data_IF_927202070983
#
_entry.id   IF_927202070983
#
_cell.length_a   1.000
_cell.length_b   1.000
_cell.length_c   1.000
_cell.angle_alpha   90.00
_cell.angle_beta   90.00
_cell.angle_gamma   90.00
#
_symmetry.space_group_name_H-M   'P 1'
#
loop_
_entity.id
_entity.type
_entity.pdbx_description
1 polymer ?
#
# COMPACT_ATOMS: atom_id res chain seq x y z
N UNK A 1 15.60 -8.25 -21.73
CA UNK A 1 16.15 -8.14 -20.08
C UNK A 1 15.94 -9.17 -19.24
N UNK A 2 17.11 -9.48 -18.15
CA UNK A 2 16.90 -10.87 -17.58
C UNK A 2 15.91 -10.29 -16.03
N UNK A 3 15.11 -10.95 -15.85
CA UNK A 3 14.17 -10.73 -14.50
C UNK A 3 14.87 -10.51 -13.34
N UNK A 4 14.50 -9.52 -12.49
CA UNK A 4 15.29 -9.63 -11.60
C UNK A 4 14.72 -10.77 -10.45
N UNK A 5 15.89 -11.65 -9.57
CA UNK A 5 14.88 -12.42 -8.79
C UNK A 5 14.30 -12.45 -7.90
N UNK A 6 13.78 -11.63 -7.08
CA UNK A 6 12.61 -11.57 -6.58
C UNK A 6 11.46 -11.33 -7.44
N UNK A 7 11.34 -11.04 -8.50
CA UNK A 7 9.97 -11.16 -9.61
C UNK A 7 9.79 -12.19 -9.99
N UNK A 8 10.65 -13.91 -9.84
CA UNK A 8 10.89 -14.50 -10.57
C UNK A 8 10.14 -15.97 -9.51
N UNK A 9 8.87 -15.92 -10.58
CA UNK A 9 8.08 -17.03 -9.38
C UNK A 9 8.41 -18.34 -9.04
N UNK A 10 9.48 -18.77 -10.15
CA UNK A 10 9.74 -20.37 -10.16
C UNK A 10 10.90 -20.19 -8.64
N UNK A 11 11.39 -19.49 -8.08
CA UNK A 11 12.22 -19.31 -6.97
C UNK A 11 11.59 -19.21 -5.41
N UNK A 12 11.89 -20.34 -4.38
CA UNK A 12 11.41 -19.96 -3.61
C UNK A 12 11.31 -18.54 -2.56
N UNK A 13 9.79 -18.45 -1.52
CA UNK A 13 9.41 -16.86 -1.07
C UNK A 13 10.42 -16.75 -0.48
N UNK A 14 11.03 -17.01 0.57
CA UNK A 14 12.49 -16.43 1.23
C UNK A 14 13.75 -15.95 0.16
N UNK A 15 13.91 -16.85 -0.84
CA UNK A 15 15.15 -16.21 -1.70
C UNK A 15 14.75 -15.03 -2.60
N UNK A 16 13.79 -15.00 -3.39
CA UNK A 16 12.86 -13.52 -3.54
C UNK A 16 12.96 -12.84 -2.86
N UNK A 17 12.28 -13.06 -1.19
CA UNK A 17 12.53 -11.70 -0.07
C UNK A 17 13.90 -11.28 0.76
N UNK A 18 14.96 -12.00 0.40
CA UNK A 18 16.46 -11.96 0.99
C UNK A 18 16.55 -10.83 -0.82
N UNK A 19 16.16 -11.25 -1.64
CA UNK A 19 17.03 -10.55 -2.86
C UNK A 19 16.40 -8.94 -3.24
N UNK A 20 15.11 -9.25 -2.09
CA UNK A 20 14.53 -7.69 -2.68
C UNK A 20 14.63 -7.12 -1.38
N UNK A 21 15.23 -7.35 -0.28
CA UNK A 21 15.52 -6.64 1.16
C UNK A 21 16.71 -6.31 0.59
N UNK A 22 17.63 -7.03 0.09
CA UNK A 22 19.19 -6.82 -0.15
C UNK A 22 19.46 -5.37 -1.02
N UNK A 23 18.31 -5.28 -1.93
CA UNK A 23 18.35 -3.68 -2.83
C UNK A 23 17.74 -2.76 -2.01
N UNK A 24 16.26 -2.51 -0.97
CA UNK A 24 15.94 -1.83 -0.28
C UNK A 24 16.93 -0.89 0.49
N UNK A 25 16.55 0.43 0.79
CA UNK A 25 17.49 0.98 1.81
C UNK A 25 16.47 0.74 3.45
N UNK A 26 17.22 1.34 4.01
CA UNK A 26 16.25 1.53 5.10
C UNK A 26 15.17 2.29 5.12
N UNK A 27 14.81 3.56 4.44
CA UNK A 27 13.55 3.84 4.71
C UNK A 27 12.85 3.33 3.56
N UNK A 28 12.92 2.88 2.80
CA UNK A 28 12.04 1.74 2.20
C UNK A 28 11.47 0.38 2.51
N UNK A 29 12.66 0.14 3.03
CA UNK A 29 11.77 -0.92 4.64
C UNK A 29 11.05 -0.67 5.29
N UNK A 30 11.40 0.73 6.04
CA UNK A 30 10.83 1.16 6.54
C UNK A 30 9.35 1.66 6.17
N UNK A 31 9.29 2.12 5.29
CA UNK A 31 8.04 2.18 4.13
C UNK A 31 6.98 0.84 4.13
N UNK A 32 7.57 -0.74 4.27
CA UNK A 32 6.75 -1.47 4.15
C UNK A 32 6.13 -2.31 5.51
N UNK A 33 6.70 -1.42 6.76
CA UNK A 33 6.08 -1.70 7.79
C UNK A 33 4.96 -0.94 8.22
N UNK A 34 4.37 0.09 8.08
CA UNK A 34 3.63 0.98 7.90
C UNK A 34 2.33 1.09 6.60
N UNK A 35 0.95 1.35 7.12
CA UNK A 35 0.00 1.52 6.26
C UNK A 35 -0.47 3.21 6.38
N UNK A 36 -1.29 3.54 5.11
CA UNK A 36 -2.21 4.97 5.46
C UNK A 36 -3.72 4.21 4.99
N UNK A 37 -4.52 4.89 5.51
CA UNK A 37 -6.17 4.70 5.34
C UNK A 37 -6.23 5.71 3.87
N UNK A 38 -6.42 5.00 2.87
CA UNK A 38 -7.24 5.34 1.66
C UNK A 38 -8.83 5.80 1.37
N UNK A 39 -9.09 6.76 1.15
CA UNK A 39 -10.62 6.65 0.41
C UNK A 39 -11.46 6.51 2.23
N UNK A 40 -11.26 6.75 3.09
CA UNK A 40 -12.19 6.73 4.26
C UNK A 40 -12.23 8.00 4.34
N UNK A 41 -14.07 7.99 3.45
CA UNK A 41 -14.90 9.04 3.63
C UNK A 41 -15.15 9.36 4.74
N UNK A 42 -15.00 10.32 5.50
CA UNK A 42 -15.02 10.96 6.77
C UNK A 42 -17.16 11.08 7.00
N UNK A 43 -17.68 10.12 5.83
CA UNK A 43 -19.40 10.50 5.65
C UNK A 43 -19.80 9.18 6.50
N UNK A 44 -19.56 9.36 7.86
CA UNK A 44 -20.34 8.21 9.01
C UNK A 44 -19.03 8.44 10.01
N UNK A 45 -19.39 7.61 11.18
CA UNK A 45 -19.06 7.43 12.29
C UNK A 45 -17.66 7.13 12.97
N UNK A 46 -16.68 6.99 11.59
CA UNK A 46 -15.44 6.74 10.77
C UNK A 46 -15.69 4.93 11.25
N UNK A 47 -14.61 4.52 10.94
CA UNK A 47 -14.60 2.70 10.71
C UNK A 47 -13.71 2.61 12.17
N UNK A 48 -13.04 3.31 13.48
CA UNK A 48 -12.85 2.97 14.45
C UNK A 48 -12.63 4.12 15.47
N UNK A 49 -12.63 4.12 16.48
CA UNK A 49 -12.63 5.08 17.91
C UNK A 49 -11.71 5.80 17.63
N UNK A 50 -12.08 7.13 17.89
CA UNK A 50 -10.45 7.98 17.41
C UNK A 50 -9.41 8.03 15.74
N UNK A 51 -10.31 7.80 15.17
CA UNK A 51 -9.97 7.59 13.74
C UNK A 51 -9.60 9.14 13.25
N UNK A 52 -10.46 9.72 13.99
CA UNK A 52 -10.12 11.40 13.23
C UNK A 52 -8.41 11.79 14.22
N UNK A 53 -8.24 11.47 15.07
CA UNK A 53 -6.91 11.72 15.34
C UNK A 53 -5.44 10.69 14.84
N UNK A 54 -6.18 9.75 14.17
CA UNK A 54 -5.19 8.61 13.66
C UNK A 54 -4.50 9.08 11.91
N UNK A 55 -5.89 9.82 11.22
CA UNK A 55 -6.13 10.35 10.15
C UNK A 55 -5.18 11.90 10.12
N UNK A 56 -3.70 11.43 9.79
CA UNK A 56 -2.98 12.91 9.83
C UNK A 56 -3.17 13.23 8.19
N UNK A 57 -3.10 14.34 8.24
CA UNK A 57 -2.86 14.42 6.52
C UNK A 57 -1.68 14.33 6.02
N UNK A 58 -1.60 13.60 5.13
CA UNK A 58 -0.21 13.53 4.64
C UNK A 58 -0.39 13.73 3.03
N UNK A 59 0.76 14.59 2.84
CA UNK A 59 0.88 14.63 0.81
C UNK A 59 1.33 13.24 0.53
N UNK A 60 0.36 13.14 -0.51
CA UNK A 60 0.12 11.27 -1.36
C UNK A 60 1.70 11.15 -2.36
N UNK A 61 2.14 12.44 -2.85
CA UNK A 61 3.37 12.19 -3.92
C UNK A 61 4.11 12.19 -2.79
N UNK A 62 4.45 12.70 -1.94
CA UNK A 62 5.76 12.21 -1.13
C UNK A 62 5.80 11.15 -0.47
N UNK A 63 4.45 10.98 0.15
CA UNK A 63 3.94 9.23 0.67
C UNK A 63 4.64 8.15 0.68
N UNK A 64 4.48 8.14 -1.19
CA UNK A 64 4.47 6.94 -2.12
C UNK A 64 5.98 6.69 -2.49
N UNK A 65 7.34 7.82 -2.60
CA UNK A 65 8.16 8.16 -3.16
C UNK A 65 9.24 6.75 -2.57
N UNK A 66 8.86 6.23 -1.73
CA UNK A 66 9.77 5.41 -1.17
C UNK A 66 8.59 3.88 -1.33
N UNK A 67 7.76 3.72 -2.10
CA UNK A 67 6.94 2.85 -1.70
C UNK A 67 6.17 2.99 -0.50
N UNK A 68 5.36 1.93 -0.39
CA UNK A 68 4.23 2.14 0.69
C UNK A 68 3.93 0.55 0.81
N UNK A 69 3.96 0.19 2.61
CA UNK A 69 3.94 -1.43 2.53
C UNK A 69 2.18 -1.52 2.13
N UNK A 70 1.30 -1.03 3.09
CA UNK A 70 -0.01 -1.35 3.19
C UNK A 70 -1.14 0.09 2.63
N UNK A 71 -2.22 -0.47 2.10
CA UNK A 71 -2.92 0.48 1.84
C UNK A 71 -4.36 0.39 2.56
N UNK A 72 -4.57 0.21 3.57
CA UNK A 72 -5.44 0.13 4.69
C UNK A 72 -7.09 0.84 3.82
N UNK A 73 -7.73 0.22 4.28
CA UNK A 73 -9.55 0.17 3.95
C UNK A 73 -9.79 0.47 2.21
N UNK A 74 -8.71 0.34 1.18
CA UNK A 74 -8.96 0.60 0.04
C UNK A 74 -10.79 1.16 -0.68
N UNK A 75 -11.54 0.45 0.26
CA UNK A 75 -12.47 0.42 -0.33
C UNK A 75 -13.88 1.26 0.32
N UNK A 76 -13.57 1.69 1.44
CA UNK A 76 -14.16 2.06 2.21
C UNK A 76 -14.95 1.06 3.38
N UNK A 77 -15.78 2.03 4.02
CA UNK A 77 -17.20 1.03 4.32
C UNK A 77 -18.26 1.09 3.96
N UNK A 78 -18.91 1.42 2.98
CA UNK A 78 -19.82 1.59 1.91
C UNK A 78 -19.44 0.52 0.77
N UNK A 79 -20.61 -0.31 -0.09
CA UNK A 79 -20.50 -1.52 -0.74
C UNK A 79 -20.11 -0.16 -2.14
N UNK A 80 -19.30 -1.24 -2.60
CA UNK A 80 -18.40 0.02 -3.86
C UNK A 80 -18.82 -1.32 -4.88
N UNK A 81 -19.00 -0.86 -6.11
CA UNK A 81 -18.96 -1.55 -7.24
C UNK A 81 -17.93 -2.35 -7.72
N UNK A 82 -17.74 -3.81 -7.70
CA UNK A 82 -16.63 -4.81 -7.71
C UNK A 82 -15.68 -4.39 -9.26
N UNK A 83 -16.21 -4.05 -9.88
CA UNK A 83 -15.17 -3.25 -11.39
C UNK A 83 -14.29 -2.14 -11.28
N UNK A 84 -15.38 -1.25 -10.75
CA UNK A 84 -14.96 -0.09 -10.36
C UNK A 84 -13.66 -0.15 -9.06
N UNK A 85 -13.81 -0.67 -8.03
CA UNK A 85 -13.13 -0.82 -6.73
C UNK A 85 -11.70 -1.55 -7.35
N UNK A 86 -11.68 -2.43 -8.01
CA UNK A 86 -10.28 -3.50 -9.11
C UNK A 86 -10.14 -2.41 -9.28
N UNK A 87 -10.62 -1.57 -10.49
CA UNK A 87 -9.53 -0.68 -11.23
C UNK A 87 -8.92 0.58 -10.28
N UNK A 88 -10.03 0.90 -9.43
CA UNK A 88 -9.41 2.22 -8.40
C UNK A 88 -7.88 1.23 -7.90
N UNK A 89 -8.12 0.23 -6.88
CA UNK A 89 -7.38 -0.46 -6.79
C UNK A 89 -5.89 -0.40 -7.36
N UNK A 90 -6.03 -1.13 -8.71
CA UNK A 90 -4.90 -1.05 -9.62
C UNK A 90 -4.21 0.14 -10.35
N UNK A 91 -5.18 1.02 -10.19
CA UNK A 91 -4.03 2.56 -10.09
C UNK A 91 -3.79 3.10 -8.99
N UNK A 92 -3.99 2.89 -7.51
CA UNK A 92 -2.96 3.25 -6.74
C UNK A 92 -1.85 2.37 -6.95
N UNK A 93 -2.15 0.94 -6.73
CA UNK A 93 -0.97 -0.04 -6.97
C UNK A 93 0.39 0.55 -8.18
N UNK A 94 -0.26 1.27 -9.37
CA UNK A 94 0.38 1.66 -10.14
C UNK A 94 1.49 2.83 -10.03
N UNK A 95 1.19 3.60 -9.25
CA UNK A 95 1.53 4.68 -8.42
C UNK A 95 2.44 4.53 -7.40
N UNK A 96 2.16 3.76 -6.91
CA UNK A 96 3.06 3.04 -5.62
C UNK A 96 4.94 2.22 -6.15
#
# INVERSE_FOLDING_TARGET
MTTAPWQDPALPAAARVDALLARMTLEEKTAQLYGVWVGASTDGDGVAPHQQHMNTDYDWDELITRGLGQLTRSFGTAPVDPALGAQALARAQRRI
#
